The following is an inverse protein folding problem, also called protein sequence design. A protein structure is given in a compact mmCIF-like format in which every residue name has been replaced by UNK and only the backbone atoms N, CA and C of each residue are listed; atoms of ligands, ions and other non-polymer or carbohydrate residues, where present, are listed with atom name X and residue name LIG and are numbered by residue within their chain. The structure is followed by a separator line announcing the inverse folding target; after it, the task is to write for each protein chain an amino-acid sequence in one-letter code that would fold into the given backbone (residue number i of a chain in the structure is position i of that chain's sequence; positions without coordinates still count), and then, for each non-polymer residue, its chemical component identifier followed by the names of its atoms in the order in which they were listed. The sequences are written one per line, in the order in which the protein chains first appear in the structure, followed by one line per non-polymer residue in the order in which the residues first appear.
data_IF_392233053131
#
_entry.id   IF_392233053131
#
_cell.length_a   1.000
_cell.length_b   1.000
_cell.length_c   1.000
_cell.angle_alpha   90.00
_cell.angle_beta   90.00
_cell.angle_gamma   90.00
#
_symmetry.space_group_name_H-M   'P 1'
#
loop_
_entity.id
_entity.type
_entity.pdbx_description
1 polymer ?
#
# COMPACT_ATOMS: atom_id res chain seq x y z
N UNK A 1 -16.14 55.81 -40.26
CA UNK A 1 -16.19 54.66 -41.04
C UNK A 1 -17.45 54.13 -40.46
N UNK A 2 -18.64 54.25 -41.46
CA UNK A 2 -19.75 53.30 -41.01
C UNK A 2 -19.81 51.79 -41.19
N UNK A 3 -19.75 51.36 -40.78
CA UNK A 3 -19.99 49.69 -40.83
C UNK A 3 -21.26 49.38 -40.72
N UNK A 4 -21.85 49.33 -42.21
CA UNK A 4 -23.22 48.85 -42.55
C UNK A 4 -23.91 47.94 -42.24
N UNK A 5 -25.18 47.68 -41.17
CA UNK A 5 -25.68 46.43 -40.70
C UNK A 5 -25.54 45.14 -41.20
N UNK A 6 -25.83 45.19 -42.59
CA UNK A 6 -25.27 43.90 -43.35
C UNK A 6 -23.67 43.43 -42.96
N UNK A 7 -22.97 43.97 -43.08
CA UNK A 7 -21.30 43.05 -42.19
C UNK A 7 -21.47 42.63 -41.20
N UNK A 8 -21.97 43.57 -40.06
CA UNK A 8 -21.95 43.15 -38.73
C UNK A 8 -22.70 41.95 -38.96
N UNK A 9 -23.70 41.55 -39.63
CA UNK A 9 -24.85 40.30 -39.37
C UNK A 9 -23.64 39.23 -39.88
N UNK A 10 -23.06 39.18 -40.93
CA UNK A 10 -22.14 38.18 -41.51
C UNK A 10 -21.31 37.89 -40.87
N UNK A 11 -21.02 38.83 -40.42
CA UNK A 11 -19.70 38.13 -39.07
C UNK A 11 -20.11 37.76 -37.83
N UNK A 12 -21.20 38.23 -37.42
CA UNK A 12 -22.13 37.17 -35.84
C UNK A 12 -22.43 36.15 -36.56
N UNK A 13 -22.69 35.99 -38.10
CA UNK A 13 -23.15 34.41 -38.66
C UNK A 13 -22.19 33.54 -38.36
N UNK A 14 -21.03 34.17 -38.92
CA UNK A 14 -19.07 33.25 -39.79
C UNK A 14 -18.62 32.96 -37.80
N UNK A 15 -19.14 33.82 -36.80
CA UNK A 15 -18.74 33.51 -34.96
C UNK A 15 -19.72 32.36 -35.13
N UNK A 16 -21.00 32.49 -35.22
CA UNK A 16 -22.15 30.98 -34.87
C UNK A 16 -21.39 29.47 -35.66
N UNK A 17 -21.21 29.84 -37.02
CA UNK A 17 -20.81 28.26 -37.78
C UNK A 17 -19.65 28.07 -37.19
N UNK A 18 -18.75 29.17 -36.65
CA UNK A 18 -17.32 28.77 -36.38
C UNK A 18 -17.49 27.66 -34.89
N UNK A 19 -18.37 28.52 -33.99
CA UNK A 19 -19.11 27.55 -32.95
C UNK A 19 -19.39 26.31 -32.53
N UNK A 20 -20.45 25.81 -33.12
CA UNK A 20 -20.69 24.68 -33.64
C UNK A 20 -19.77 23.97 -34.07
N UNK A 21 -18.79 23.75 -35.01
CA UNK A 21 -17.54 22.97 -35.16
C UNK A 21 -16.81 22.49 -34.06
N UNK A 22 -16.46 23.18 -32.76
CA UNK A 22 -15.75 23.28 -32.04
C UNK A 22 -16.78 22.03 -31.18
N UNK A 23 -18.01 22.03 -30.82
CA UNK A 23 -18.16 21.12 -30.03
C UNK A 23 -18.78 19.66 -30.45
N UNK A 24 -17.19 19.10 -30.83
CA UNK A 24 -17.14 17.33 -30.75
C UNK A 24 -17.77 17.22 -29.04
N UNK A 25 -18.51 16.23 -29.46
CA UNK A 25 -19.03 15.40 -27.60
C UNK A 25 -18.12 13.95 -27.99
N UNK A 26 -18.01 13.90 -26.53
CA UNK A 26 -17.22 12.41 -26.50
C UNK A 26 -18.90 11.16 -27.41
N UNK A 27 -18.64 10.52 -27.72
CA UNK A 27 -19.25 9.46 -28.66
C UNK A 27 -19.88 8.59 -26.85
N UNK A 28 -21.30 7.85 -26.73
CA UNK A 28 -21.52 6.95 -25.69
C UNK A 28 -20.66 6.02 -26.62
N UNK A 29 -20.18 5.13 -27.38
CA UNK A 29 -19.25 4.29 -27.91
C UNK A 29 -18.27 4.27 -27.79
N UNK A 30 -17.40 5.53 -27.44
CA UNK A 30 -16.08 5.59 -27.16
C UNK A 30 -16.24 5.35 -25.97
N UNK A 31 -16.59 5.71 -24.81
CA UNK A 31 -16.95 5.73 -23.22
C UNK A 31 -17.04 4.18 -22.88
N UNK A 32 -18.31 3.26 -23.76
CA UNK A 32 -18.40 2.01 -23.93
C UNK A 32 -17.25 1.20 -23.97
N UNK A 33 -16.80 1.43 -24.87
CA UNK A 33 -15.42 0.67 -25.56
C UNK A 33 -14.22 0.86 -24.70
N UNK A 34 -13.94 1.74 -23.55
CA UNK A 34 -12.92 2.56 -22.99
C UNK A 34 -13.38 1.91 -21.73
N UNK A 35 -14.19 1.71 -21.49
CA UNK A 35 -14.43 1.21 -20.01
C UNK A 35 -14.55 -0.31 -20.27
N UNK A 36 -15.32 -1.42 -21.24
CA UNK A 36 -14.92 -2.68 -21.46
C UNK A 36 -13.28 -3.00 -21.37
N UNK A 37 -12.47 -1.97 -21.97
CA UNK A 37 -10.99 -2.29 -21.90
C UNK A 37 -10.48 -2.27 -20.49
N UNK A 38 -10.74 -1.52 -19.96
CA UNK A 38 -10.21 -0.90 -18.43
C UNK A 38 -10.99 -2.35 -17.76
N UNK A 39 -12.38 -2.80 -17.85
CA UNK A 39 -12.67 -3.92 -17.16
C UNK A 39 -11.54 -5.10 -17.79
N UNK A 40 -11.22 -5.22 -18.67
CA UNK A 40 -10.56 -6.86 -19.19
C UNK A 40 -9.37 -6.35 -18.13
N UNK A 41 -8.66 -5.46 -18.25
CA UNK A 41 -7.20 -4.79 -17.85
C UNK A 41 -7.27 -5.67 -16.31
N UNK A 42 -8.19 -4.76 -15.68
CA UNK A 42 -8.55 -5.05 -14.18
C UNK A 42 -8.38 -6.14 -13.85
N UNK A 43 -9.83 -7.36 -14.70
CA UNK A 43 -9.49 -8.13 -14.04
C UNK A 43 -8.70 -8.96 -13.88
N UNK A 44 -7.62 -9.02 -14.89
CA UNK A 44 -5.95 -10.00 -14.37
C UNK A 44 -5.58 -9.14 -13.54
N UNK A 45 -5.21 -7.28 -13.50
CA UNK A 45 -4.26 -6.91 -12.76
C UNK A 45 -4.69 -6.96 -11.69
N UNK A 46 -5.97 -7.05 -11.03
CA UNK A 46 -6.20 -6.52 -9.44
C UNK A 46 -6.03 -7.76 -8.51
N UNK A 47 -5.94 -8.89 -8.65
CA UNK A 47 -6.10 -10.23 -7.77
C UNK A 47 -4.31 -10.11 -7.44
N UNK A 48 -3.14 -9.77 -8.62
CA UNK A 48 -1.98 -9.40 -8.51
C UNK A 48 -1.90 -8.23 -8.02
N UNK A 49 -2.50 -7.11 -7.76
CA UNK A 49 -1.99 -5.75 -7.15
C UNK A 49 -2.36 -6.12 -5.58
N UNK A 50 -3.33 -6.81 -5.19
CA UNK A 50 -4.07 -6.89 -3.99
C UNK A 50 -2.97 -7.84 -3.07
N UNK A 51 -2.79 -8.85 -3.77
CA UNK A 51 -1.68 -10.36 -3.06
C UNK A 51 -0.02 -9.49 -3.02
N UNK A 52 0.29 -8.39 -3.91
CA UNK A 52 1.49 -7.02 -3.47
C UNK A 52 0.95 -6.22 -2.84
N UNK A 53 0.35 -5.79 -2.66
CA UNK A 53 -0.57 -4.84 -1.35
C UNK A 53 -0.18 -5.62 0.28
N UNK A 54 -0.98 -6.54 -0.33
CA UNK A 54 -0.82 -7.43 1.25
C UNK A 54 0.56 -8.03 1.90
N UNK A 55 1.51 -8.54 0.88
CA UNK A 55 2.82 -8.77 1.25
C UNK A 55 3.87 -7.35 1.37
N UNK A 56 3.69 -5.74 1.25
CA UNK A 56 4.10 -5.13 1.27
C UNK A 56 3.95 -4.30 2.85
N UNK A 57 2.44 -4.25 3.36
CA UNK A 57 2.27 -3.99 4.14
C UNK A 57 2.47 -5.09 5.06
N UNK A 58 2.73 -6.29 5.09
CA UNK A 58 2.92 -7.08 5.94
C UNK A 58 4.54 -6.95 6.37
N UNK A 59 5.24 -6.54 4.98
CA UNK A 59 6.87 -6.74 5.14
C UNK A 59 7.16 -5.71 5.88
N UNK A 60 6.16 -4.45 5.94
CA UNK A 60 6.29 -2.79 6.68
C UNK A 60 6.16 -3.71 8.38
N UNK A 61 5.30 -3.93 8.78
CA UNK A 61 5.08 -4.21 10.48
C UNK A 61 6.10 -5.47 10.33
N UNK A 62 6.62 -6.50 9.62
CA UNK A 62 7.97 -6.87 10.46
C UNK A 62 8.83 -6.00 10.53
N UNK A 63 9.08 -4.97 9.44
CA UNK A 63 10.32 -4.50 9.52
C UNK A 63 10.96 -3.14 11.04
N UNK A 64 9.33 -2.75 11.37
CA UNK A 64 8.94 -2.08 12.87
C UNK A 64 9.56 -2.82 13.46
N UNK A 65 8.51 -4.15 13.78
CA UNK A 65 8.74 -4.65 14.96
C UNK A 65 10.72 -5.64 15.25
N UNK A 66 11.33 -5.72 14.04
CA UNK A 66 12.42 -6.21 14.11
C UNK A 66 13.40 -5.16 14.42
N UNK A 67 12.70 -4.13 14.67
CA UNK A 67 13.24 -2.69 14.29
C UNK A 67 13.30 -2.55 16.42
N UNK A 68 12.25 -3.03 16.87
CA UNK A 68 11.69 -2.37 18.16
C UNK A 68 12.19 -4.13 18.76
N UNK A 69 12.36 -5.10 18.15
CA UNK A 69 13.13 -6.45 18.85
C UNK A 69 14.45 -6.11 18.96
N UNK A 70 15.11 -5.46 18.61
CA UNK A 70 16.48 -5.06 17.95
C UNK A 70 17.11 -3.95 19.29
N UNK A 71 15.88 -3.13 19.56
CA UNK A 71 15.97 -1.85 20.95
C UNK A 71 15.68 -2.63 21.92
N UNK A 72 14.92 -3.90 22.09
CA UNK A 72 15.19 -4.52 23.35
C UNK A 72 16.17 -5.48 23.77
N UNK A 73 16.70 -6.30 22.48
CA UNK A 73 17.81 -6.75 23.06
C UNK A 73 18.95 -6.15 23.24
N UNK A 74 19.35 -4.57 22.63
CA UNK A 74 20.34 -3.84 22.94
C UNK A 74 20.28 -3.15 24.43
N UNK A 75 18.60 -3.08 25.24
CA UNK A 75 18.41 -2.78 26.79
C UNK A 75 18.31 -4.10 27.26
N UNK A 76 18.16 -5.19 27.38
CA UNK A 76 18.65 -6.19 27.71
C UNK A 76 20.56 -6.28 28.23
N UNK A 77 20.98 -6.26 27.00
CA UNK A 77 22.53 -6.37 26.68
C UNK A 77 22.89 -5.50 27.92
N UNK A 78 22.53 -4.38 27.75
CA UNK A 78 22.89 -2.69 28.77
C UNK A 78 22.45 -3.64 30.39
N UNK A 79 21.91 -4.21 30.67
CA UNK A 79 21.21 -4.37 31.95
C UNK A 79 19.97 -4.19 32.46
N UNK A 80 19.23 -3.48 31.39
CA UNK A 80 17.95 -2.73 31.52
C UNK A 80 18.10 -1.27 31.97
N UNK A 81 19.19 -0.71 31.57
CA UNK A 81 19.22 0.56 31.60
C UNK A 81 18.68 1.19 30.78
N UNK A 82 17.42 2.46 31.13
CA UNK A 82 16.97 3.06 30.19
C UNK A 82 15.73 2.97 30.20
N UNK A 83 14.70 3.57 29.04
CA UNK A 83 13.30 3.01 28.78
C UNK A 83 13.29 1.95 28.10
N UNK A 84 12.32 0.96 28.29
CA UNK A 84 11.81 -0.27 27.58
C UNK A 84 11.02 0.03 25.87
N UNK A 85 11.13 -0.16 24.88
CA UNK A 85 10.94 0.16 24.14
C UNK A 85 9.29 -0.02 24.10
N UNK A 86 8.00 0.85 23.75
CA UNK A 86 6.74 0.41 24.24
C UNK A 86 5.87 1.52 23.31
N UNK A 87 5.46 0.49 22.03
CA UNK A 87 5.30 0.72 21.01
C UNK A 87 4.13 -0.31 19.72
N UNK A 88 3.74 -0.13 19.11
CA UNK A 88 3.55 -1.24 18.18
C UNK A 88 2.93 -2.52 18.22
N UNK A 89 2.52 -2.97 19.50
CA UNK A 89 1.60 -4.16 20.54
C UNK A 89 3.06 -4.50 20.82
N UNK A 90 4.66 -4.35 21.20
CA UNK A 90 5.23 -4.77 21.74
C UNK A 90 5.21 -4.40 23.23
N UNK A 91 6.21 -5.52 23.93
CA UNK A 91 6.44 -5.37 25.04
C UNK A 91 8.16 -5.81 25.45
N UNK A 92 8.60 -5.34 26.27
CA UNK A 92 9.99 -5.87 26.77
C UNK A 92 10.25 -6.54 28.09
N UNK A 93 9.43 -7.57 28.57
CA UNK A 93 9.16 -8.27 29.45
C UNK A 93 10.26 -9.19 30.08
N UNK A 94 10.56 -9.25 31.57
CA UNK A 94 11.81 -9.99 31.96
C UNK A 94 11.66 -11.61 32.29
N UNK A 95 10.51 -12.57 31.74
CA UNK A 95 10.86 -13.91 31.55
C UNK A 95 11.30 -14.16 29.71
N UNK A 96 11.47 -14.98 30.15
CA UNK A 96 12.13 -15.83 29.09
C UNK A 96 11.52 -15.71 27.72
N UNK A 97 12.58 -15.42 26.66
CA UNK A 97 11.24 -15.00 25.44
C UNK A 97 10.43 -14.18 25.09
N UNK A 98 11.33 -12.83 24.88
CA UNK A 98 10.33 -11.95 24.74
C UNK A 98 9.66 -12.15 23.34
N UNK A 99 8.39 -12.20 22.55
CA UNK A 99 7.44 -12.27 21.32
C UNK A 99 7.36 -11.20 21.01
N UNK A 100 7.57 -10.52 19.99
CA UNK A 100 7.16 -9.35 19.34
C UNK A 100 6.66 -9.83 18.32
N UNK A 101 5.03 -9.46 18.77
CA UNK A 101 3.89 -10.40 17.40
C UNK A 101 3.52 -9.08 16.61
N UNK A 102 3.27 -8.97 15.06
CA UNK A 102 2.79 -8.35 14.50
C UNK A 102 1.83 -8.97 13.85
N UNK A 103 0.93 -8.65 13.76
CA UNK A 103 -0.87 -9.15 12.88
C UNK A 103 -1.31 -8.14 11.47
N UNK A 104 -0.98 -8.96 10.13
CA UNK A 104 -1.42 -8.04 9.13
C UNK A 104 -2.48 -8.61 8.59
N UNK A 105 -3.13 -7.98 7.76
CA UNK A 105 -4.56 -8.31 7.05
C UNK A 105 -4.53 -9.29 5.93
N UNK A 106 -5.10 -10.67 6.17
CA UNK A 106 -5.28 -11.69 4.99
C UNK A 106 -3.46 -12.14 4.83
N UNK A 107 -3.55 -13.29 4.49
CA UNK A 107 -2.78 -14.62 3.82
C UNK A 107 -2.21 -13.57 2.60
N UNK A 108 -1.03 -13.76 3.28
CA UNK A 108 0.35 -13.31 2.46
C UNK A 108 1.40 -14.42 2.15
N UNK A 109 1.50 -14.92 0.41
CA UNK A 109 2.91 -15.79 0.54
C UNK A 109 3.67 -15.46 0.01
N UNK A 110 4.70 -15.49 0.50
CA UNK A 110 6.35 -15.22 0.42
C UNK A 110 6.88 -14.28 1.86
N UNK A 111 6.13 -14.08 2.72
CA UNK A 111 7.39 -13.42 3.83
C UNK A 111 7.44 -14.84 5.01
N UNK A 112 8.68 -14.62 4.96
CA UNK A 112 9.48 -16.19 5.26
C UNK A 112 10.78 -15.25 6.41
N UNK A 113 10.39 -16.12 7.74
CA UNK A 113 11.17 -15.84 8.72
C UNK A 113 11.70 -16.92 7.97
N UNK A 114 12.89 -16.74 8.03
CA UNK A 114 14.04 -18.02 8.18
C UNK A 114 14.27 -19.07 8.24
N UNK A 115 13.55 -19.42 9.36
CA UNK A 115 13.28 -20.42 10.20
C UNK A 115 11.78 -21.23 10.05
N UNK A 116 10.96 -20.45 8.93
CA UNK A 116 9.11 -20.39 8.78
C UNK A 116 9.24 -21.33 7.95
N UNK A 117 8.98 -22.40 7.91
CA UNK A 117 8.68 -23.66 6.54
C UNK A 117 7.19 -23.50 5.95
N UNK A 118 5.88 -22.27 6.48
CA UNK A 118 5.03 -22.60 6.29
C UNK A 118 5.16 -20.82 5.32
N UNK A 119 4.60 -20.89 3.95
CA UNK A 119 3.86 -19.82 3.04
C UNK A 119 2.31 -19.48 3.52
N UNK A 120 1.83 -18.42 4.29
CA UNK A 120 0.60 -18.24 4.32
C UNK A 120 0.40 -17.77 5.35
N UNK A 121 0.87 -17.49 6.29
CA UNK A 121 0.66 -17.07 8.02
C UNK A 121 0.27 -15.69 7.86
N UNK A 122 -0.41 -14.92 8.94
CA UNK A 122 -1.26 -13.97 8.57
C UNK A 122 -0.59 -13.33 10.33
N UNK A 123 0.47 -13.78 10.95
CA UNK A 123 1.15 -13.38 12.15
C UNK A 123 2.60 -13.64 12.12
N UNK A 124 3.59 -12.41 12.09
CA UNK A 124 5.05 -12.88 12.38
C UNK A 124 4.99 -12.56 13.98
N UNK A 125 5.99 -13.67 14.68
CA UNK A 125 6.18 -13.28 15.93
C UNK A 125 7.56 -13.40 16.23
N UNK A 126 8.40 -12.19 16.24
CA UNK A 126 9.99 -12.29 16.57
C UNK A 126 9.91 -12.66 18.32
N UNK A 127 11.20 -13.67 18.28
CA UNK A 127 11.44 -13.64 19.76
C UNK A 127 12.91 -13.52 20.27
N UNK A 128 13.28 -12.63 21.56
CA UNK A 128 14.44 -11.96 21.62
C UNK A 128 14.84 -12.86 22.86
N UNK A 129 15.95 -14.05 22.66
CA UNK A 129 16.71 -14.75 23.50
C UNK A 129 17.69 -13.86 24.58
N UNK A 130 17.66 -14.49 25.74
CA UNK A 130 18.58 -13.68 26.59
C UNK A 130 20.28 -13.55 26.25
N UNK A 131 20.98 -14.14 25.59
CA UNK A 131 21.74 -13.70 24.38
C UNK A 131 21.66 -12.96 23.75
N UNK A 132 20.41 -12.48 23.23
CA UNK A 132 20.49 -11.41 22.93
C UNK A 132 19.75 -11.70 20.84
N UNK A 133 19.64 -13.09 20.87
CA UNK A 133 19.67 -13.81 19.94
C UNK A 133 18.06 -13.82 19.25
N UNK A 134 18.10 -13.01 17.99
CA UNK A 134 16.73 -12.78 17.17
C UNK A 134 16.14 -14.79 16.72
N UNK A 135 14.94 -14.53 17.32
CA UNK A 135 14.10 -15.89 17.03
C UNK A 135 13.06 -15.30 16.06
N UNK A 136 12.46 -15.84 15.25
CA UNK A 136 11.34 -15.50 14.72
C UNK A 136 10.71 -17.09 13.91
N UNK A 137 9.03 -16.60 14.59
CA UNK A 137 8.25 -17.85 14.03
C UNK A 137 7.04 -16.85 13.55
N UNK A 138 6.38 -17.70 12.25
CA UNK A 138 4.81 -17.58 11.90
C UNK A 138 3.74 -18.27 12.46
N UNK A 139 2.16 -17.15 12.25
CA UNK A 139 1.00 -18.09 12.98
C UNK A 139 0.22 -17.66 12.17
#
# INVERSE_FOLDING_TARGET
MRITPKTKLALMRSLREKRSKMTQGFTLIELMIVVAIVGILSAVALPNFLGARNAAAAGAVIGEIVGLAKECATFKASGEVGIAPTGGGVTCTNNTGQTYSGTWGGTVSGIRCLAATSAGASRAQVGVATDGGLTCTLS
#
